data_IF_618454330920
#
_entry.id   IF_618454330920
#
_cell.length_a   1.000
_cell.length_b   1.000
_cell.length_c   1.000
_cell.angle_alpha   90.00
_cell.angle_beta   90.00
_cell.angle_gamma   90.00
#
_symmetry.space_group_name_H-M   'P 1'
#
loop_
_entity.id
_entity.type
_entity.pdbx_description
1 polymer ?
#
# COMPACT_ATOMS: atom_id res chain seq x y z
N UNK A 1 -43.86 -34.53 27.38
CA UNK A 1 -43.99 -34.45 26.25
C UNK A 1 -43.77 -32.77 26.11
N UNK A 2 -43.08 -32.13 25.66
CA UNK A 2 -42.71 -30.52 25.39
C UNK A 2 -41.76 -30.69 23.96
N UNK A 3 -42.14 -29.86 23.05
CA UNK A 3 -41.75 -29.99 21.41
C UNK A 3 -40.10 -29.37 21.74
N UNK A 4 -39.35 -29.83 21.41
CA UNK A 4 -38.01 -29.43 20.50
C UNK A 4 -38.14 -29.01 19.22
N UNK A 5 -38.53 -27.24 18.83
CA UNK A 5 -38.60 -26.58 17.33
C UNK A 5 -36.49 -26.72 17.23
N UNK A 6 -36.75 -27.28 15.74
CA UNK A 6 -35.37 -27.22 15.26
C UNK A 6 -34.87 -25.84 14.71
N UNK A 7 -33.84 -25.44 15.04
CA UNK A 7 -33.03 -24.11 14.95
C UNK A 7 -33.20 -24.54 13.31
N UNK A 8 -33.27 -23.53 12.56
CA UNK A 8 -32.82 -23.62 11.09
C UNK A 8 -31.34 -23.11 10.75
N UNK A 9 -30.37 -23.86 10.94
CA UNK A 9 -29.20 -23.40 10.39
C UNK A 9 -29.23 -23.13 8.72
N UNK A 10 -29.71 -21.39 8.63
CA UNK A 10 -29.43 -20.57 7.69
C UNK A 10 -27.94 -20.41 7.55
N UNK A 11 -26.98 -20.91 7.21
CA UNK A 11 -25.79 -20.17 6.33
C UNK A 11 -25.53 -21.39 5.54
N UNK A 12 -26.06 -21.11 4.85
CA UNK A 12 -25.41 -21.55 3.74
C UNK A 12 -25.11 -20.37 2.57
N UNK A 13 -23.36 -19.71 2.62
CA UNK A 13 -23.26 -18.84 1.65
C UNK A 13 -22.02 -19.13 0.95
N UNK A 14 -21.90 -18.96 -0.58
CA UNK A 14 -21.32 -19.43 -1.51
C UNK A 14 -20.01 -19.22 -1.35
N UNK A 15 -19.35 -20.26 -1.06
CA UNK A 15 -17.65 -19.62 -1.49
C UNK A 15 -17.51 -19.42 -2.95
N UNK A 16 -17.66 -18.09 -3.26
CA UNK A 16 -17.26 -17.52 -4.71
C UNK A 16 -16.09 -17.18 -4.39
N UNK A 17 -14.63 -17.91 -4.70
CA UNK A 17 -13.36 -17.98 -4.94
C UNK A 17 -13.08 -17.01 -6.39
N UNK A 18 -12.92 -15.48 -6.07
CA UNK A 18 -12.25 -14.80 -6.77
C UNK A 18 -11.34 -13.85 -6.51
N UNK A 19 -9.42 -13.77 -6.70
CA UNK A 19 -8.98 -13.51 -7.50
C UNK A 19 -8.79 -11.94 -6.68
N UNK A 20 -7.88 -12.61 -5.70
CA UNK A 20 -6.50 -11.30 -5.79
C UNK A 20 -7.10 -9.61 -5.19
N UNK A 21 -7.85 -9.55 -4.55
CA UNK A 21 -7.34 -9.01 -3.09
C UNK A 21 -7.24 -9.10 -1.81
N UNK A 22 -6.31 -8.85 -1.21
CA UNK A 22 -5.52 -9.00 -0.08
C UNK A 22 -6.38 -8.97 0.99
N UNK A 23 -7.01 -9.89 1.41
CA UNK A 23 -7.69 -9.90 2.55
C UNK A 23 -7.43 -9.07 3.58
N UNK A 24 -8.06 -7.74 4.00
CA UNK A 24 -8.12 -7.06 5.44
C UNK A 24 -8.77 -8.31 6.41
N UNK A 25 -7.67 -9.39 6.84
CA UNK A 25 -8.11 -10.14 7.60
C UNK A 25 -7.56 -9.53 8.98
N UNK A 26 -8.87 -8.71 9.26
CA UNK A 26 -9.05 -7.91 10.74
C UNK A 26 -9.45 -9.39 11.31
N UNK A 27 -8.22 -9.86 11.58
CA UNK A 27 -8.03 -11.49 12.82
C UNK A 27 -8.37 -10.72 13.72
N UNK A 28 -9.14 -10.32 14.72
CA UNK A 28 -9.77 -10.27 16.05
C UNK A 28 -8.78 -11.74 16.56
N UNK A 29 -7.61 -11.38 17.14
CA UNK A 29 -7.68 -12.32 18.42
C UNK A 29 -6.19 -11.66 19.46
N UNK A 30 -6.46 -12.38 20.46
CA UNK A 30 -5.54 -11.73 21.57
C UNK A 30 -5.66 -9.79 21.93
N UNK A 31 -6.06 -9.47 23.07
CA UNK A 31 -5.62 -8.10 24.20
C UNK A 31 -4.31 -8.82 24.49
N UNK A 32 -3.34 -8.91 24.15
CA UNK A 32 -1.99 -8.80 24.95
C UNK A 32 -1.13 -7.33 24.24
N UNK A 33 -1.27 -6.62 24.91
CA UNK A 33 -0.51 -5.39 25.06
C UNK A 33 -0.83 -4.30 23.79
N UNK A 34 -1.99 -3.94 23.47
CA UNK A 34 -2.05 -2.87 22.78
C UNK A 34 -1.34 -1.45 23.38
N UNK A 35 -0.26 -1.36 23.36
CA UNK A 35 0.00 -0.32 24.05
C UNK A 35 0.09 1.07 23.14
N UNK A 36 -0.14 2.35 23.39
CA UNK A 36 -0.18 3.51 22.37
C UNK A 36 1.46 3.24 21.16
N UNK A 37 2.30 3.09 21.94
CA UNK A 37 3.54 2.89 21.83
C UNK A 37 3.85 1.66 20.45
N UNK A 38 3.35 1.02 20.90
CA UNK A 38 3.15 -0.26 19.67
C UNK A 38 2.44 0.24 18.31
N UNK A 39 1.15 0.52 18.63
CA UNK A 39 1.06 1.00 17.72
C UNK A 39 1.34 2.22 16.97
N UNK A 40 1.84 3.24 17.66
CA UNK A 40 2.41 4.24 16.54
C UNK A 40 3.87 3.61 15.74
N UNK A 41 4.35 2.26 16.37
CA UNK A 41 5.74 1.88 16.04
C UNK A 41 4.86 1.12 14.84
N UNK A 42 3.90 0.43 14.49
CA UNK A 42 3.36 -0.20 13.72
C UNK A 42 2.72 0.75 12.50
N UNK A 43 2.38 1.60 12.68
CA UNK A 43 2.07 2.86 12.12
C UNK A 43 3.04 3.62 11.43
N UNK A 44 3.82 4.14 12.00
CA UNK A 44 5.40 4.41 11.32
C UNK A 44 5.94 2.97 10.16
N UNK A 45 6.29 2.06 10.61
CA UNK A 45 6.71 0.89 9.55
C UNK A 45 5.62 0.85 8.74
N UNK A 46 4.29 0.39 8.85
CA UNK A 46 3.52 0.82 7.35
C UNK A 46 3.69 1.92 6.19
N UNK A 47 3.76 2.89 7.50
CA UNK A 47 4.22 4.65 6.37
C UNK A 47 5.77 4.61 5.53
N UNK A 48 6.03 3.94 6.79
CA UNK A 48 7.49 4.05 5.65
C UNK A 48 7.62 2.89 4.51
N UNK A 49 7.38 1.81 4.53
CA UNK A 49 6.82 0.51 3.65
C UNK A 49 6.16 1.71 2.23
N UNK A 50 4.90 2.02 2.64
CA UNK A 50 4.45 2.97 1.37
C UNK A 50 5.32 3.92 0.84
N UNK A 51 6.29 4.75 1.57
CA UNK A 51 7.53 6.10 0.93
C UNK A 51 8.20 4.60 0.23
N UNK A 52 8.30 4.04 0.89
CA UNK A 52 9.88 3.16 0.18
C UNK A 52 9.50 2.55 -1.46
N UNK A 53 7.85 2.00 -1.16
CA UNK A 53 7.19 1.68 -2.66
C UNK A 53 7.50 2.79 -3.45
N UNK A 54 6.79 3.58 -2.93
CA UNK A 54 6.68 4.75 -3.73
C UNK A 54 8.19 5.54 -4.42
N UNK A 55 9.06 5.14 -3.28
CA UNK A 55 10.17 6.16 -4.07
C UNK A 55 10.97 5.21 -5.18
N UNK A 56 10.66 3.77 -4.91
CA UNK A 56 11.04 2.70 -6.21
C UNK A 56 9.87 3.04 -7.64
N UNK A 57 8.75 3.64 -7.60
CA UNK A 57 8.08 3.55 -8.48
C UNK A 57 8.22 5.06 -8.99
N UNK A 58 8.58 5.87 -8.45
CA UNK A 58 8.76 7.17 -8.89
C UNK A 58 10.28 7.47 -9.64
N UNK A 59 11.36 6.38 -8.80
CA UNK A 59 12.33 6.05 -9.89
C UNK A 59 12.66 5.52 -10.74
N UNK A 60 11.68 4.45 -11.17
CA UNK A 60 11.10 3.33 -12.32
C UNK A 60 10.94 4.53 -13.79
N UNK A 61 9.80 5.49 -12.93
CA UNK A 61 9.05 6.37 -13.58
C UNK A 61 10.18 7.30 -14.53
N UNK A 62 11.27 7.89 -13.66
CA UNK A 62 12.26 8.81 -13.90
C UNK A 62 13.16 8.00 -15.02
N UNK A 63 13.17 7.05 -14.55
CA UNK A 63 14.60 5.91 -15.56
C UNK A 63 13.79 6.15 -16.60
N UNK A 64 12.49 5.68 -17.44
CA UNK A 64 11.64 5.57 -18.23
C UNK A 64 11.87 6.74 -18.77
N UNK A 65 11.50 8.20 -18.73
CA UNK A 65 12.05 9.38 -19.02
C UNK A 65 12.53 9.55 -19.84
N UNK A 66 13.86 9.05 -18.73
CA UNK A 66 15.29 9.39 -19.64
C UNK A 66 15.85 8.51 -20.63
N UNK A 67 14.90 7.31 -20.90
CA UNK A 67 15.18 6.43 -22.02
C UNK A 67 15.35 7.46 -23.38
N UNK A 68 16.67 7.20 -24.09
CA UNK A 68 17.13 8.40 -25.48
C UNK A 68 15.32 7.80 -26.57
N UNK A 69 15.07 6.83 -26.40
CA UNK A 69 13.83 6.72 -27.49
C UNK A 69 12.45 7.47 -27.05
N UNK A 70 12.13 7.50 -25.81
CA UNK A 70 11.47 8.34 -25.18
C UNK A 70 11.47 10.29 -25.03
N UNK A 71 13.07 10.53 -25.28
CA UNK A 71 13.51 12.06 -25.54
C UNK A 71 13.11 12.42 -26.64
N UNK A 72 13.55 11.75 -27.81
CA UNK A 72 14.17 11.69 -29.23
C UNK A 72 12.89 11.76 -29.76
N UNK A 73 11.53 10.94 -29.41
CA UNK A 73 10.27 11.11 -30.03
C UNK A 73 9.45 12.24 -29.41
N UNK A 74 9.76 13.11 -28.40
CA UNK A 74 9.15 13.79 -27.32
C UNK A 74 7.31 13.45 -27.32
N UNK A 75 7.50 12.64 -26.68
CA UNK A 75 6.63 11.75 -26.30
C UNK A 75 5.83 12.04 -25.11
N UNK A 76 6.71 12.76 -24.22
CA UNK A 76 6.28 13.01 -23.00
C UNK A 76 6.32 14.69 -22.91
N UNK A 77 5.31 15.86 -22.52
CA UNK A 77 5.98 17.43 -22.49
C UNK A 77 7.01 17.61 -21.49
N UNK A 78 8.10 18.30 -21.52
CA UNK A 78 9.26 19.01 -21.30
C UNK A 78 8.59 19.58 -19.24
N UNK A 79 7.41 20.00 -19.17
CA UNK A 79 6.73 20.63 -18.37
C UNK A 79 6.30 18.92 -17.32
N UNK A 80 5.88 17.98 -17.78
CA UNK A 80 5.72 17.08 -17.36
C UNK A 80 6.75 16.40 -16.78
N UNK A 81 8.28 16.04 -17.59
CA UNK A 81 9.30 15.63 -16.91
C UNK A 81 10.04 16.24 -15.81
N UNK A 82 9.55 18.03 -16.08
CA UNK A 82 10.17 18.72 -14.82
C UNK A 82 9.23 18.29 -13.51
N UNK A 83 7.71 18.05 -13.58
CA UNK A 83 7.08 18.16 -12.72
C UNK A 83 7.69 16.24 -11.78
N UNK A 84 7.87 15.15 -13.17
CA UNK A 84 8.64 13.94 -12.15
C UNK A 84 10.17 14.42 -11.78
N UNK A 85 10.77 15.35 -12.24
CA UNK A 85 12.13 15.15 -11.51
C UNK A 85 11.47 15.66 -9.96
N UNK A 86 11.00 17.07 -9.99
CA UNK A 86 10.66 17.69 -8.44
C UNK A 86 9.77 16.45 -7.99
N UNK A 87 9.05 15.79 -8.48
CA UNK A 87 8.63 14.68 -7.44
C UNK A 87 9.32 13.77 -6.59
N UNK A 88 10.48 13.44 -7.72
CA UNK A 88 11.21 12.46 -7.31
C UNK A 88 12.20 12.74 -6.05
N UNK A 89 13.04 14.30 -6.39
CA UNK A 89 13.49 14.98 -5.43
C UNK A 89 12.88 14.75 -3.96
N UNK A 90 11.80 15.54 -4.08
CA UNK A 90 10.92 15.25 -2.96
C UNK A 90 10.35 13.86 -2.08
N UNK A 91 10.25 13.15 -3.01
CA UNK A 91 10.37 11.67 -2.17
C UNK A 91 12.08 10.90 -1.70
N UNK A 92 12.97 11.90 -2.18
CA UNK A 92 14.13 11.36 -1.83
C UNK A 92 14.69 12.27 -0.71
N UNK A 93 13.92 13.56 -0.33
CA UNK A 93 13.74 14.33 0.78
C UNK A 93 13.26 13.34 1.98
N UNK A 94 11.92 12.96 1.94
CA UNK A 94 11.08 12.29 2.86
C UNK A 94 12.00 10.84 2.86
N UNK A 95 12.64 10.11 2.07
CA UNK A 95 13.20 8.75 2.27
C UNK A 95 14.31 9.22 3.58
N UNK A 96 15.18 10.70 3.17
CA UNK A 96 16.12 10.44 3.83
C UNK A 96 15.52 10.65 5.12
N UNK A 97 14.40 11.77 5.68
CA UNK A 97 14.07 11.90 6.75
C UNK A 97 13.28 10.47 7.60
N UNK A 98 12.85 9.82 6.60
CA UNK A 98 12.31 8.29 7.13
C UNK A 98 13.39 7.68 7.40
N UNK A 99 14.56 7.69 7.01
CA UNK A 99 15.79 6.61 7.05
C UNK A 99 16.68 6.73 8.21
N UNK A 100 16.53 8.54 8.80
CA UNK A 100 17.45 8.99 9.51
C UNK A 100 17.28 8.30 11.40
N UNK A 101 16.12 7.86 11.35
CA UNK A 101 15.51 7.59 12.70
C UNK A 101 14.82 6.05 13.01
#
# INVERSE_FOLDING_TARGET
>A
MSDRMPKLNRNASMVLNSSGYNSLNVMENSDEDASPLKLFSRARQAMNSVFQEFNYIITEINNFIDLPEVLENNLIDEKEIQNLKTYKEKCDGLMKMITRD
#
